data_IF_376233219564
#
_entry.id   IF_376233219564
#
_cell.length_a   1.000
_cell.length_b   1.000
_cell.length_c   1.000
_cell.angle_alpha   90.00
_cell.angle_beta   90.00
_cell.angle_gamma   90.00
#
_symmetry.space_group_name_H-M   'P 1'
#
loop_
_entity.id
_entity.type
_entity.pdbx_description
1 polymer ?
#
# COMPACT_ATOMS: atom_id res chain seq x y z
N UNK A 1 -17.77 0.52 -9.65
CA UNK A 1 -17.61 -0.03 -8.44
C UNK A 1 -17.69 1.17 -7.89
N UNK A 2 -18.05 1.27 -6.36
CA UNK A 2 -18.01 2.55 -5.75
C UNK A 2 -16.68 2.41 -5.14
N UNK A 3 -15.84 3.56 -5.16
CA UNK A 3 -14.97 3.60 -4.22
C UNK A 3 -15.38 3.39 -2.80
N UNK A 4 -14.17 2.83 -2.20
CA UNK A 4 -14.31 2.66 -0.58
C UNK A 4 -14.92 3.77 -0.16
N UNK A 5 -15.99 3.78 1.23
CA UNK A 5 -15.79 5.09 1.95
C UNK A 5 -14.80 5.09 2.64
N UNK A 6 -14.09 6.49 2.55
CA UNK A 6 -13.02 6.98 3.26
C UNK A 6 -13.09 7.16 4.62
N UNK A 7 -14.67 7.60 5.02
CA UNK A 7 -14.76 7.78 6.52
C UNK A 7 -15.45 5.99 7.06
N UNK A 8 -14.96 4.83 6.51
CA UNK A 8 -15.37 3.57 7.13
C UNK A 8 -14.12 2.68 7.07
N UNK A 9 -13.15 3.80 6.89
CA UNK A 9 -11.44 3.10 7.42
C UNK A 9 -11.16 3.07 8.67
N UNK A 10 -10.73 1.98 9.21
CA UNK A 10 -10.35 2.20 10.64
C UNK A 10 -9.21 3.17 10.71
N UNK A 11 -9.26 3.97 11.64
CA UNK A 11 -8.28 4.82 11.88
C UNK A 11 -7.08 4.22 12.51
N UNK A 12 -7.09 2.87 13.17
CA UNK A 12 -5.54 2.25 13.29
C UNK A 12 -5.62 1.10 12.36
N UNK A 13 -5.71 1.03 11.35
CA UNK A 13 -5.89 -0.08 9.90
C UNK A 13 -3.72 0.02 9.82
N UNK A 14 -4.19 -1.13 9.89
CA UNK A 14 -2.04 -1.43 10.29
C UNK A 14 -2.28 -3.30 8.98
N UNK A 15 -1.00 -2.70 8.67
CA UNK A 15 -0.38 -4.21 8.08
C UNK A 15 -0.72 -5.66 9.35
N UNK A 16 -1.18 -6.23 9.10
CA UNK A 16 -0.97 -7.60 10.07
C UNK A 16 -0.15 -9.22 9.38
N UNK A 17 -0.23 -8.59 7.62
CA UNK A 17 1.33 -9.80 7.14
C UNK A 17 1.14 -8.69 6.06
N UNK A 18 2.67 -9.17 5.83
CA UNK A 18 2.85 -8.64 4.51
C UNK A 18 3.65 -10.22 4.18
N UNK A 19 3.77 -10.60 2.38
CA UNK A 19 4.17 -11.93 1.80
C UNK A 19 4.31 -11.18 0.53
N UNK A 20 5.24 -12.16 -0.25
CA UNK A 20 5.53 -12.14 -1.48
C UNK A 20 4.23 -13.06 -2.23
N UNK A 21 3.84 -12.24 -3.69
CA UNK A 21 2.98 -12.95 -4.44
C UNK A 21 4.17 -13.21 -5.78
N UNK A 22 4.70 -14.80 -5.95
CA UNK A 22 5.80 -14.39 -6.63
C UNK A 22 6.70 -14.04 -7.06
N UNK A 23 7.23 -13.36 -8.14
CA UNK A 23 8.48 -12.28 -8.17
C UNK A 23 8.13 -11.10 -9.35
N UNK A 24 6.75 -10.68 -8.39
CA UNK A 24 6.10 -9.57 -9.06
C UNK A 24 5.36 -8.75 -7.94
N UNK A 25 4.76 -9.11 -7.36
CA UNK A 25 4.33 -8.39 -6.30
C UNK A 25 4.28 -8.74 -5.05
N UNK A 26 3.86 -7.80 -4.09
CA UNK A 26 3.73 -8.06 -2.30
C UNK A 26 1.89 -7.70 -1.86
N UNK A 27 1.88 -8.63 -0.94
CA UNK A 27 0.65 -8.86 -0.76
C UNK A 27 0.73 -8.13 1.02
N UNK A 28 -0.28 -7.11 0.94
CA UNK A 28 -0.98 -6.88 2.54
C UNK A 28 -1.70 -7.50 2.87
N UNK A 29 -2.07 -7.91 3.93
CA UNK A 29 -3.38 -8.42 4.98
C UNK A 29 -3.23 -7.46 6.12
N UNK A 30 -4.56 -6.43 5.81
CA UNK A 30 -5.01 -5.57 7.03
C UNK A 30 -5.50 -6.42 8.31
N UNK A 31 -4.74 -5.65 9.37
CA UNK A 31 -5.76 -6.24 10.42
C UNK A 31 -7.42 -5.93 10.60
N UNK A 32 -7.47 -5.01 9.88
CA UNK A 32 -9.31 -5.01 9.24
C UNK A 32 -10.15 -6.37 8.83
N UNK A 33 -9.17 -7.10 8.33
CA UNK A 33 -9.75 -8.19 7.16
C UNK A 33 -9.56 -8.13 5.77
N UNK A 34 -9.68 -6.82 5.52
CA UNK A 34 -9.34 -6.49 4.00
C UNK A 34 -8.00 -7.33 3.46
N UNK A 35 -8.21 -8.41 2.40
CA UNK A 35 -7.03 -9.11 2.12
C UNK A 35 -6.73 -8.74 0.21
N UNK A 36 -7.47 -7.66 -0.38
CA UNK A 36 -7.22 -7.33 -1.45
C UNK A 36 -5.69 -6.31 -1.75
N UNK A 37 -4.90 -6.10 -0.78
CA UNK A 37 -3.47 -5.21 -0.73
C UNK A 37 -2.45 -5.94 -1.32
N UNK A 38 -2.79 -5.91 -2.84
CA UNK A 38 -2.00 -6.73 -3.78
C UNK A 38 -1.19 -5.49 -4.58
N UNK A 39 -0.55 -5.38 -4.20
CA UNK A 39 0.75 -4.36 -5.26
C UNK A 39 1.82 -5.00 -6.13
N UNK A 40 2.24 -4.95 -7.37
CA UNK A 40 3.59 -5.10 -7.84
C UNK A 40 4.17 -4.06 -7.41
N UNK A 41 5.74 -4.89 -7.56
CA UNK A 41 7.21 -4.39 -7.43
C UNK A 41 7.37 -3.13 -8.21
N UNK A 42 6.70 -3.01 -9.47
CA UNK A 42 6.58 -1.85 -10.41
C UNK A 42 6.13 -1.01 -9.63
N UNK A 43 4.81 -0.98 -9.23
CA UNK A 43 4.17 0.35 -8.84
C UNK A 43 4.65 0.53 -7.41
N UNK A 44 5.10 -0.12 -6.91
CA UNK A 44 6.03 -0.22 -5.36
C UNK A 44 6.97 1.34 -5.65
N UNK A 45 7.80 0.63 -6.56
CA UNK A 45 9.21 1.10 -6.66
C UNK A 45 9.01 2.83 -7.62
N UNK A 46 8.01 2.71 -8.47
CA UNK A 46 7.29 3.94 -9.14
C UNK A 46 6.83 5.26 -7.96
N UNK A 47 6.08 4.62 -6.79
CA UNK A 47 6.13 5.12 -5.72
C UNK A 47 7.12 6.00 -4.47
N UNK A 48 7.86 4.86 -4.67
CA UNK A 48 9.02 5.18 -3.43
C UNK A 48 9.89 6.23 -4.37
N UNK A 49 10.22 6.13 -5.62
CA UNK A 49 10.71 7.49 -6.57
C UNK A 49 10.15 8.48 -6.32
N UNK A 50 8.66 8.53 -6.65
CA UNK A 50 7.93 9.49 -6.26
C UNK A 50 8.03 10.25 -5.04
N UNK A 51 8.37 9.79 -4.26
CA UNK A 51 8.48 10.22 -2.65
C UNK A 51 9.67 10.76 -2.23
N UNK A 52 10.91 10.16 -2.77
CA UNK A 52 12.33 10.36 -2.96
C UNK A 52 12.46 11.65 -3.50
N UNK A 53 11.42 12.09 -4.88
CA UNK A 53 11.73 13.74 -5.18
C UNK A 53 10.77 14.39 -4.91
N UNK A 54 10.00 13.93 -3.60
CA UNK A 54 9.62 15.41 -2.96
C UNK A 54 9.88 15.63 -1.60
N UNK A 55 11.17 14.54 -1.01
CA UNK A 55 11.71 14.77 0.04
C UNK A 55 13.16 16.18 -0.37
N UNK A 56 13.52 16.24 -1.43
CA UNK A 56 14.38 17.07 -1.99
C UNK A 56 13.90 18.44 -1.62
N UNK A 57 12.58 18.57 -2.12
CA UNK A 57 12.28 20.07 -2.38
C UNK A 57 11.66 21.13 -0.53
N UNK A 58 12.51 20.03 0.87
CA UNK A 58 12.17 20.02 2.26
C UNK A 58 13.15 20.26 2.79
N UNK A 59 14.02 21.13 1.92
CA UNK A 59 16.09 21.15 2.74
C UNK A 59 15.91 22.56 2.46
#
# INVERSE_FOLDING_TARGET
>A
RPLANPKGVMRDVAPGAITGAGNYAIIFRWNEGHGTGIYSLKHLRALAESFADKVVEDV
#
